data_IF_383182174051
#
_entry.id   IF_383182174051
#
_cell.length_a   1.000
_cell.length_b   1.000
_cell.length_c   1.000
_cell.angle_alpha   90.00
_cell.angle_beta   90.00
_cell.angle_gamma   90.00
#
_symmetry.space_group_name_H-M   'P 1'
#
loop_
_entity.id
_entity.type
_entity.pdbx_description
1 polymer ?
2 non-polymer ?
3 water ?
#
# COMPACT_ATOMS: atom_id res chain seq x y z
N UNK A 3 -30.02 3.20 22.48
CA UNK A 3 -29.39 2.12 21.72
C UNK A 3 -28.39 1.33 22.57
N UNK A 4 -28.58 0.02 22.65
CA UNK A 4 -27.69 -0.86 23.40
C UNK A 4 -27.61 -2.18 22.67
N UNK A 5 -26.38 -2.64 22.43
CA UNK A 5 -26.12 -3.70 21.46
C UNK A 5 -25.30 -4.82 22.08
N UNK A 6 -25.56 -6.04 21.61
CA UNK A 6 -24.69 -7.17 21.87
C UNK A 6 -23.59 -7.19 20.81
N UNK A 7 -22.34 -7.33 21.25
CA UNK A 7 -21.25 -7.43 20.30
C UNK A 7 -21.29 -8.80 19.63
N UNK A 8 -21.00 -8.88 18.33
CA UNK A 8 -20.88 -10.18 17.67
C UNK A 8 -19.54 -10.81 18.02
N UNK A 9 -19.42 -12.11 17.73
CA UNK A 9 -18.16 -12.83 17.95
C UNK A 9 -17.04 -12.11 17.20
N UNK A 10 -16.01 -11.61 17.89
CA UNK A 10 -14.96 -10.84 17.22
C UNK A 10 -14.10 -11.70 16.32
N UNK A 11 -13.78 -11.17 15.15
CA UNK A 11 -12.78 -11.74 14.26
C UNK A 11 -11.83 -10.65 13.85
N UNK A 12 -10.53 -10.90 14.03
CA UNK A 12 -9.53 -9.87 13.79
C UNK A 12 -9.40 -9.51 12.31
N UNK A 13 -9.83 -10.38 11.40
CA UNK A 13 -9.72 -10.10 9.96
C UNK A 13 -11.03 -9.63 9.34
N UNK A 14 -12.03 -9.28 10.13
CA UNK A 14 -13.32 -8.88 9.58
C UNK A 14 -13.26 -7.48 8.99
N UNK A 15 -13.93 -7.28 7.85
CA UNK A 15 -14.08 -5.92 7.36
C UNK A 15 -14.98 -5.13 8.29
N UNK A 16 -14.81 -3.80 8.27
CA UNK A 16 -15.68 -2.93 9.03
C UNK A 16 -17.13 -3.08 8.57
N UNK A 17 -17.36 -3.21 7.27
CA UNK A 17 -18.73 -3.34 6.77
C UNK A 17 -19.38 -4.62 7.29
N UNK A 18 -18.64 -5.72 7.29
CA UNK A 18 -19.16 -6.98 7.77
C UNK A 18 -19.51 -6.89 9.26
N UNK A 19 -18.65 -6.25 10.05
CA UNK A 19 -18.93 -6.08 11.47
C UNK A 19 -20.27 -5.38 11.68
N UNK A 20 -20.46 -4.24 11.00
CA UNK A 20 -21.72 -3.51 11.14
C UNK A 20 -22.91 -4.35 10.68
N UNK A 21 -22.73 -5.14 9.62
CA UNK A 21 -23.84 -5.96 9.14
C UNK A 21 -24.25 -6.97 10.21
N UNK A 22 -23.26 -7.67 10.79
CA UNK A 22 -23.55 -8.61 11.85
C UNK A 22 -24.20 -7.91 13.06
N UNK A 23 -23.67 -6.74 13.44
CA UNK A 23 -24.29 -6.00 14.55
C UNK A 23 -25.78 -5.76 14.25
N UNK A 24 -26.09 -5.28 13.04
CA UNK A 24 -27.49 -5.05 12.65
C UNK A 24 -28.31 -6.34 12.71
N UNK A 25 -27.78 -7.41 12.10
CA UNK A 25 -28.51 -8.69 12.05
C UNK A 25 -28.85 -9.17 13.45
N UNK A 26 -27.85 -9.22 14.32
CA UNK A 26 -28.01 -9.82 15.63
C UNK A 26 -28.69 -8.91 16.65
N UNK A 27 -28.93 -7.64 16.33
CA UNK A 27 -29.56 -6.74 17.28
C UNK A 27 -30.94 -6.27 16.80
N UNK A 28 -31.57 -7.03 15.90
CA UNK A 28 -32.95 -6.81 15.53
C UNK A 28 -33.20 -5.70 14.53
N UNK A 29 -32.17 -5.16 13.90
CA UNK A 29 -32.36 -4.16 12.87
C UNK A 29 -32.66 -4.91 11.58
N UNK A 30 -33.44 -4.32 10.71
CA UNK A 30 -33.85 -4.97 9.49
C UNK A 30 -32.75 -5.27 8.51
N UNK A 31 -31.83 -4.34 8.43
CA UNK A 31 -30.66 -4.42 7.59
C UNK A 31 -29.63 -3.42 8.11
N UNK A 32 -28.45 -3.43 7.53
CA UNK A 32 -27.42 -2.52 7.98
C UNK A 32 -27.76 -1.03 7.79
N UNK A 33 -28.49 -0.71 6.75
CA UNK A 33 -28.88 0.68 6.51
C UNK A 33 -29.76 1.22 7.62
N UNK A 34 -30.75 0.46 8.03
CA UNK A 34 -31.58 0.87 9.16
C UNK A 34 -30.73 1.04 10.41
N UNK A 35 -29.78 0.13 10.62
CA UNK A 35 -28.89 0.27 11.76
C UNK A 35 -28.05 1.54 11.69
N UNK A 36 -27.47 1.84 10.52
CA UNK A 36 -26.63 3.04 10.41
C UNK A 36 -27.44 4.31 10.63
N UNK A 37 -28.67 4.34 10.12
CA UNK A 37 -29.56 5.47 10.36
C UNK A 37 -29.89 5.58 11.84
N UNK A 38 -30.17 4.46 12.49
CA UNK A 38 -30.43 4.49 13.93
C UNK A 38 -29.18 4.90 14.70
N UNK A 39 -28.00 4.53 14.20
CA UNK A 39 -26.76 4.93 14.87
C UNK A 39 -26.54 6.43 14.74
N UNK A 40 -26.82 6.98 13.54
CA UNK A 40 -26.72 8.43 13.37
C UNK A 40 -27.71 9.15 14.28
N UNK A 41 -28.92 8.61 14.42
CA UNK A 41 -29.89 9.21 15.33
C UNK A 41 -29.41 9.10 16.77
N UNK A 42 -28.75 7.99 17.11
CA UNK A 42 -28.22 7.86 18.47
C UNK A 42 -27.17 8.92 18.76
N UNK A 43 -26.23 9.10 17.83
CA UNK A 43 -25.19 10.11 18.01
C UNK A 43 -25.78 11.51 18.07
N UNK A 44 -26.89 11.75 17.36
CA UNK A 44 -27.54 13.06 17.47
C UNK A 44 -28.18 13.25 18.83
N UNK A 45 -28.78 12.19 19.37
CA UNK A 45 -29.44 12.29 20.68
C UNK A 45 -28.44 12.54 21.81
N UNK A 46 -27.18 12.17 21.64
CA UNK A 46 -26.16 12.50 22.64
C UNK A 46 -25.30 13.69 22.22
N UNK A 47 -25.71 14.37 21.18
CA UNK A 47 -24.98 15.49 20.65
C UNK A 47 -23.52 15.29 20.44
N UNK A 48 -23.18 14.20 19.78
CA UNK A 48 -21.82 13.94 19.48
C UNK A 48 -21.54 14.70 18.23
N UNK A 49 -20.54 15.55 18.27
CA UNK A 49 -20.17 16.35 17.13
C UNK A 49 -19.65 15.44 16.05
N UNK A 50 -20.36 15.33 14.97
CA UNK A 50 -19.98 14.39 13.96
C UNK A 50 -21.15 13.50 13.59
N UNK A 51 -22.26 13.64 14.29
CA UNK A 51 -23.45 12.91 13.94
C UNK A 51 -23.94 13.31 12.57
N UNK A 52 -23.78 14.56 12.14
CA UNK A 52 -24.21 15.08 10.88
C UNK A 52 -23.57 14.44 9.68
N UNK A 53 -22.34 13.93 9.84
CA UNK A 53 -21.62 13.27 8.80
C UNK A 53 -21.57 11.75 9.00
N UNK A 54 -22.22 11.23 10.01
CA UNK A 54 -22.22 9.79 10.19
C UNK A 54 -22.88 9.15 8.97
N UNK A 55 -22.24 8.18 8.38
CA UNK A 55 -22.74 7.66 7.11
C UNK A 55 -23.90 6.68 7.29
N UNK A 56 -24.82 6.73 6.34
CA UNK A 56 -25.91 5.77 6.27
C UNK A 56 -25.80 4.91 5.03
N UNK A 57 -24.71 5.04 4.30
CA UNK A 57 -24.41 4.25 3.11
C UNK A 57 -23.31 3.29 3.51
N UNK A 58 -23.63 1.98 3.51
CA UNK A 58 -22.66 0.98 3.94
C UNK A 58 -21.40 1.03 3.07
N UNK A 59 -21.49 1.50 1.83
CA UNK A 59 -20.32 1.60 0.97
C UNK A 59 -19.44 2.81 1.28
N UNK A 60 -19.85 3.65 2.24
CA UNK A 60 -19.12 4.87 2.56
C UNK A 60 -18.74 4.94 4.04
N UNK A 61 -18.67 3.77 4.72
CA UNK A 61 -18.55 3.72 6.17
C UNK A 61 -17.10 3.96 6.65
N UNK A 62 -16.10 3.59 5.86
CA UNK A 62 -14.72 3.70 6.33
C UNK A 62 -14.28 5.16 6.37
N UNK A 63 -13.35 5.52 7.25
CA UNK A 63 -12.89 6.93 7.27
C UNK A 63 -12.27 7.38 5.95
N UNK A 64 -11.67 6.49 5.15
CA UNK A 64 -11.12 6.91 3.87
C UNK A 64 -12.21 7.45 2.94
N UNK A 65 -13.46 7.02 3.11
CA UNK A 65 -14.56 7.50 2.28
C UNK A 65 -15.09 8.86 2.73
N UNK A 66 -14.72 9.33 3.92
CA UNK A 66 -15.12 10.67 4.33
C UNK A 66 -14.31 11.71 3.55
N UNK A 67 -15.01 12.73 3.08
CA UNK A 67 -14.37 13.84 2.37
C UNK A 67 -13.68 14.80 3.34
N UNK A 68 -14.46 15.42 4.21
CA UNK A 68 -13.96 16.42 5.13
C UNK A 68 -14.11 16.03 6.59
N UNK A 69 -14.69 14.88 6.89
CA UNK A 69 -15.10 14.60 8.25
C UNK A 69 -14.46 13.32 8.77
N UNK A 70 -13.26 12.99 8.29
CA UNK A 70 -12.64 11.73 8.63
C UNK A 70 -12.36 11.63 10.12
N UNK A 71 -11.98 12.75 10.76
CA UNK A 71 -11.71 12.69 12.20
C UNK A 71 -13.00 12.74 13.04
N UNK A 72 -14.09 13.29 12.51
CA UNK A 72 -15.39 13.08 13.17
C UNK A 72 -15.81 11.62 13.09
N UNK A 73 -15.45 10.94 12.01
CA UNK A 73 -15.77 9.52 11.86
C UNK A 73 -15.04 8.67 12.89
N UNK A 74 -13.72 8.88 13.06
CA UNK A 74 -13.01 8.10 14.06
C UNK A 74 -13.47 8.46 15.48
N UNK A 75 -13.80 9.74 15.73
CA UNK A 75 -14.37 10.08 17.04
C UNK A 75 -15.68 9.35 17.26
N UNK A 76 -16.51 9.23 16.21
CA UNK A 76 -17.76 8.50 16.29
C UNK A 76 -17.54 7.03 16.63
N UNK A 77 -16.64 6.35 15.92
CA UNK A 77 -16.37 4.94 16.20
C UNK A 77 -15.88 4.76 17.64
N UNK A 78 -14.96 5.63 18.08
CA UNK A 78 -14.49 5.58 19.46
C UNK A 78 -15.65 5.64 20.45
N UNK A 79 -16.53 6.64 20.30
CA UNK A 79 -17.68 6.80 21.19
C UNK A 79 -18.58 5.57 21.16
N UNK A 80 -18.96 5.13 19.95
CA UNK A 80 -19.78 3.93 19.82
C UNK A 80 -19.15 2.75 20.54
N UNK A 81 -17.87 2.49 20.28
CA UNK A 81 -17.15 1.42 20.97
C UNK A 81 -17.29 1.56 22.49
N UNK A 82 -16.94 2.74 23.01
CA UNK A 82 -16.89 2.98 24.45
C UNK A 82 -18.25 3.09 25.11
N UNK A 83 -19.34 3.11 24.34
CA UNK A 83 -20.62 3.49 24.96
C UNK A 83 -21.76 2.53 24.68
N UNK A 84 -21.95 2.16 23.44
CA UNK A 84 -23.14 1.45 23.03
C UNK A 84 -23.18 -0.08 23.06
N UNK A 85 -22.13 -0.70 23.52
CA UNK A 85 -22.11 -2.13 23.61
C UNK A 85 -22.02 -2.62 25.03
N UNK A 86 -22.52 -3.84 25.25
CA UNK A 86 -22.44 -4.50 26.58
C UNK A 86 -20.96 -4.64 26.92
N UNK A 87 -20.15 -5.09 25.94
CA UNK A 87 -18.73 -5.20 26.14
C UNK A 87 -18.15 -4.50 24.91
N UNK A 88 -17.10 -3.70 25.09
CA UNK A 88 -16.53 -2.95 23.98
C UNK A 88 -15.85 -3.74 22.92
N UNK A 89 -16.25 -3.51 21.69
CA UNK A 89 -15.64 -4.25 20.59
C UNK A 89 -14.46 -3.47 20.03
N UNK A 90 -13.66 -4.17 19.21
CA UNK A 90 -12.58 -3.52 18.46
C UNK A 90 -13.19 -3.03 17.16
N UNK A 91 -13.51 -1.75 17.12
CA UNK A 91 -14.15 -1.15 15.98
C UNK A 91 -13.17 -0.37 15.12
N UNK A 92 -12.45 0.56 15.74
CA UNK A 92 -11.43 1.32 15.05
C UNK A 92 -10.45 0.43 14.32
N UNK A 93 -10.14 -0.74 14.89
CA UNK A 93 -9.10 -1.59 14.32
C UNK A 93 -9.50 -2.24 13.01
N UNK A 94 -10.80 -2.29 12.71
CA UNK A 94 -11.29 -2.86 11.47
C UNK A 94 -11.40 -1.82 10.36
N UNK A 95 -11.42 -0.53 10.71
CA UNK A 95 -11.65 0.53 9.75
C UNK A 95 -10.44 0.77 8.86
N UNK A 96 -10.71 1.19 7.63
CA UNK A 96 -9.65 1.53 6.68
C UNK A 96 -9.57 3.05 6.64
N UNK A 97 -8.46 3.61 7.12
CA UNK A 97 -8.23 5.04 7.19
C UNK A 97 -7.27 5.46 6.09
N UNK A 98 -7.31 6.73 5.74
CA UNK A 98 -6.23 7.30 4.95
C UNK A 98 -4.96 7.39 5.80
N UNK A 99 -3.80 7.38 5.13
CA UNK A 99 -2.57 7.72 5.82
C UNK A 99 -1.79 8.75 5.01
N UNK A 100 -0.75 9.25 5.64
CA UNK A 100 0.20 10.19 5.07
C UNK A 100 1.25 9.48 4.21
N UNK A 101 1.39 8.17 4.36
CA UNK A 101 2.46 7.44 3.66
C UNK A 101 2.21 7.38 2.16
N UNK A 102 3.28 7.15 1.39
CA UNK A 102 3.20 7.03 -0.06
C UNK A 102 3.89 5.76 -0.49
N UNK A 103 3.48 5.22 -1.64
CA UNK A 103 4.25 4.22 -2.35
C UNK A 103 4.79 4.85 -3.63
N UNK A 104 6.07 4.73 -3.85
CA UNK A 104 6.74 5.33 -4.96
C UNK A 104 6.17 4.93 -6.33
N UNK A 105 6.10 5.88 -7.26
CA UNK A 105 6.61 7.24 -7.05
C UNK A 105 5.64 8.22 -6.44
N UNK A 106 4.37 8.05 -6.69
CA UNK A 106 3.41 8.99 -6.18
C UNK A 106 2.02 8.44 -5.86
N UNK A 107 1.94 7.23 -5.38
CA UNK A 107 0.68 6.69 -5.03
C UNK A 107 0.39 6.89 -3.55
N UNK A 108 -0.83 7.25 -3.22
CA UNK A 108 -1.25 7.40 -1.85
C UNK A 108 -1.47 6.05 -1.13
N UNK A 109 -1.84 6.08 0.14
CA UNK A 109 -1.92 4.83 0.89
C UNK A 109 -3.03 4.93 1.94
N UNK A 110 -3.41 3.77 2.45
CA UNK A 110 -4.41 3.67 3.52
C UNK A 110 -3.88 2.66 4.53
N UNK A 111 -4.53 2.60 5.69
CA UNK A 111 -4.05 1.78 6.79
C UNK A 111 -5.24 1.20 7.56
N UNK A 112 -5.08 -0.05 7.97
CA UNK A 112 -6.05 -0.73 8.82
C UNK A 112 -5.25 -1.42 9.90
N UNK A 113 -5.48 -1.03 11.16
CA UNK A 113 -4.68 -1.55 12.25
C UNK A 113 -3.24 -1.05 12.11
N UNK A 114 -2.31 -1.97 11.89
CA UNK A 114 -0.91 -1.64 11.63
C UNK A 114 -0.52 -1.89 10.18
N UNK A 115 -1.47 -2.22 9.33
CA UNK A 115 -1.22 -2.66 7.96
C UNK A 115 -1.46 -1.52 7.00
N UNK A 116 -0.45 -1.18 6.20
CA UNK A 116 -0.56 -0.11 5.22
C UNK A 116 -0.69 -0.74 3.86
N UNK A 117 -1.53 -0.15 2.99
CA UNK A 117 -1.82 -0.63 1.64
C UNK A 117 -1.67 0.52 0.65
N UNK A 118 -1.18 0.26 -0.56
CA UNK A 118 -1.23 1.31 -1.60
C UNK A 118 -2.67 1.56 -2.01
N UNK A 119 -3.03 2.84 -2.15
CA UNK A 119 -4.36 3.21 -2.60
C UNK A 119 -4.69 2.59 -3.96
N UNK A 120 -3.68 2.40 -4.81
CA UNK A 120 -3.86 1.76 -6.11
C UNK A 120 -4.44 0.35 -6.01
N UNK A 121 -4.29 -0.31 -4.86
CA UNK A 121 -4.82 -1.65 -4.65
C UNK A 121 -6.21 -1.65 -4.02
N UNK A 122 -6.63 -0.53 -3.43
CA UNK A 122 -7.93 -0.45 -2.78
C UNK A 122 -9.03 -0.48 -3.83
N UNK A 123 -9.88 -1.51 -3.80
CA UNK A 123 -10.90 -1.65 -4.83
C UNK A 123 -11.87 -0.48 -4.80
N UNK A 124 -12.18 0.06 -5.99
CA UNK A 124 -13.03 1.24 -6.10
C UNK A 124 -14.50 0.90 -6.30
N UNK A 125 -14.80 -0.23 -6.92
CA UNK A 125 -16.16 -0.51 -7.40
C UNK A 125 -16.67 -1.73 -6.65
N UNK A 126 -17.11 -2.77 -7.35
CA UNK A 126 -17.64 -3.94 -6.68
C UNK A 126 -16.53 -4.67 -5.96
N UNK A 127 -16.83 -5.12 -4.74
CA UNK A 127 -15.90 -5.88 -3.92
C UNK A 127 -16.29 -7.35 -4.00
N UNK A 128 -15.36 -8.25 -4.30
CA UNK A 128 -15.68 -9.67 -4.45
C UNK A 128 -15.75 -10.37 -3.10
N UNK A 129 -16.02 -11.67 -3.15
CA UNK A 129 -16.10 -12.44 -1.91
C UNK A 129 -15.72 -13.90 -2.17
N UNK A 130 -15.58 -14.64 -1.09
CA UNK A 130 -15.51 -16.07 -1.20
C UNK A 130 -16.80 -16.64 -0.62
N UNK A 131 -17.64 -17.29 -1.42
CA UNK A 131 -18.90 -17.80 -0.88
C UNK A 131 -18.72 -18.88 0.18
N UNK A 132 -17.59 -19.60 0.11
CA UNK A 132 -17.31 -20.61 1.13
C UNK A 132 -17.04 -19.94 2.47
N UNK A 133 -16.21 -18.90 2.47
CA UNK A 133 -15.95 -18.14 3.70
C UNK A 133 -17.24 -17.57 4.29
N UNK A 134 -18.10 -16.97 3.46
CA UNK A 134 -19.33 -16.37 3.97
C UNK A 134 -20.22 -17.41 4.64
N UNK A 135 -20.39 -18.57 3.99
CA UNK A 135 -21.31 -19.57 4.50
C UNK A 135 -20.75 -20.28 5.73
N UNK A 136 -19.45 -20.58 5.72
CA UNK A 136 -18.83 -21.30 6.83
C UNK A 136 -18.58 -20.41 8.03
N UNK A 137 -18.18 -19.14 7.79
CA UNK A 137 -17.77 -18.25 8.86
C UNK A 137 -18.79 -17.18 9.22
N UNK A 138 -19.67 -16.78 8.28
CA UNK A 138 -20.66 -15.77 8.59
C UNK A 138 -20.13 -14.36 8.64
N UNK A 139 -18.97 -14.09 8.05
CA UNK A 139 -18.43 -12.74 7.98
C UNK A 139 -17.49 -12.63 6.79
N UNK A 140 -17.13 -11.39 6.44
CA UNK A 140 -16.29 -11.13 5.28
C UNK A 140 -14.90 -10.66 5.73
N UNK A 141 -13.88 -11.12 5.01
CA UNK A 141 -12.50 -10.70 5.23
C UNK A 141 -12.22 -9.32 4.63
N UNK A 142 -11.43 -8.52 5.36
CA UNK A 142 -10.94 -7.25 4.84
C UNK A 142 -10.05 -7.43 3.61
N UNK A 143 -9.40 -8.59 3.48
CA UNK A 143 -8.53 -8.80 2.32
C UNK A 143 -9.28 -8.68 0.99
N UNK A 144 -10.60 -8.94 0.98
CA UNK A 144 -11.36 -8.87 -0.28
C UNK A 144 -11.41 -7.45 -0.84
N UNK A 145 -11.08 -6.45 -0.04
CA UNK A 145 -11.03 -5.05 -0.48
C UNK A 145 -9.80 -4.72 -1.32
N UNK A 146 -8.85 -5.64 -1.48
CA UNK A 146 -7.54 -5.28 -2.05
C UNK A 146 -7.18 -6.19 -3.22
N UNK A 147 -6.94 -5.56 -4.37
CA UNK A 147 -6.39 -6.23 -5.53
C UNK A 147 -5.04 -6.88 -5.21
N UNK A 148 -4.71 -7.93 -5.96
CA UNK A 148 -3.59 -8.77 -5.62
C UNK A 148 -4.01 -10.01 -4.85
N UNK A 149 -4.97 -9.84 -3.93
CA UNK A 149 -5.61 -10.96 -3.23
C UNK A 149 -6.80 -11.40 -4.09
N UNK A 150 -6.55 -12.31 -5.03
CA UNK A 150 -7.54 -12.73 -5.99
C UNK A 150 -8.09 -14.13 -5.73
N UNK A 151 -7.43 -14.90 -4.88
CA UNK A 151 -7.86 -16.24 -4.50
C UNK A 151 -8.04 -16.25 -2.99
N UNK A 152 -9.04 -16.98 -2.51
CA UNK A 152 -9.15 -17.20 -1.08
C UNK A 152 -8.00 -18.11 -0.64
N UNK A 153 -7.18 -17.65 0.31
CA UNK A 153 -6.03 -18.45 0.69
C UNK A 153 -6.43 -19.68 1.49
N UNK A 154 -7.65 -19.69 2.06
CA UNK A 154 -8.05 -20.81 2.90
C UNK A 154 -8.79 -21.88 2.11
N UNK A 155 -9.57 -21.50 1.10
CA UNK A 155 -10.28 -22.48 0.29
C UNK A 155 -9.63 -22.69 -1.07
N UNK A 156 -8.58 -21.94 -1.43
CA UNK A 156 -7.80 -22.17 -2.65
C UNK A 156 -8.68 -22.15 -3.90
N UNK A 157 -9.58 -21.18 -3.97
CA UNK A 157 -10.41 -20.95 -5.15
C UNK A 157 -10.42 -19.45 -5.44
N UNK A 158 -10.72 -19.08 -6.68
CA UNK A 158 -10.81 -17.64 -6.98
C UNK A 158 -12.01 -17.00 -6.29
N UNK A 159 -11.80 -15.78 -5.79
CA UNK A 159 -12.90 -14.98 -5.30
C UNK A 159 -13.92 -14.73 -6.40
N UNK A 160 -15.17 -14.48 -6.01
CA UNK A 160 -16.29 -14.36 -6.93
C UNK A 160 -16.75 -12.90 -6.95
N UNK A 161 -17.04 -12.39 -8.14
CA UNK A 161 -17.54 -11.02 -8.24
C UNK A 161 -19.00 -10.92 -8.68
N UNK A 162 -19.49 -11.85 -9.48
CA UNK A 162 -20.81 -11.66 -10.07
C UNK A 162 -21.57 -12.97 -10.04
N UNK A 163 -22.89 -12.85 -9.89
CA UNK A 163 -23.74 -14.02 -9.89
C UNK A 163 -23.77 -14.62 -11.29
N UNK A 164 -24.03 -15.93 -11.36
CA UNK A 164 -24.21 -16.55 -12.67
C UNK A 164 -25.31 -15.88 -13.49
N UNK A 165 -26.23 -15.14 -12.86
CA UNK A 165 -27.28 -14.44 -13.61
C UNK A 165 -26.81 -13.11 -14.19
N UNK A 166 -25.60 -12.68 -13.84
CA UNK A 166 -24.99 -11.48 -14.37
C UNK A 166 -24.91 -10.34 -13.39
N UNK A 167 -25.71 -10.36 -12.32
CA UNK A 167 -25.67 -9.28 -11.34
C UNK A 167 -24.43 -9.41 -10.47
N UNK A 168 -23.68 -8.30 -10.34
CA UNK A 168 -22.53 -8.29 -9.46
C UNK A 168 -22.99 -8.45 -8.01
N UNK A 169 -22.26 -9.26 -7.25
CA UNK A 169 -22.58 -9.52 -5.86
C UNK A 169 -21.58 -8.79 -4.99
N UNK A 170 -22.03 -7.75 -4.31
CA UNK A 170 -21.25 -7.04 -3.31
C UNK A 170 -21.86 -7.36 -1.95
N UNK A 171 -21.14 -8.13 -1.13
CA UNK A 171 -21.65 -8.53 0.17
C UNK A 171 -22.07 -7.33 1.01
N UNK A 172 -21.43 -6.17 0.81
CA UNK A 172 -21.76 -4.99 1.60
C UNK A 172 -23.20 -4.58 1.38
N UNK A 173 -23.67 -4.68 0.13
CA UNK A 173 -25.03 -4.28 -0.22
C UNK A 173 -26.01 -5.44 -0.14
N UNK A 174 -25.57 -6.64 -0.53
CA UNK A 174 -26.45 -7.79 -0.66
C UNK A 174 -26.46 -8.71 0.54
N UNK A 175 -25.53 -8.54 1.47
CA UNK A 175 -25.56 -9.22 2.74
C UNK A 175 -24.61 -10.40 2.80
N UNK A 176 -24.40 -10.88 4.03
CA UNK A 176 -23.45 -11.95 4.29
C UNK A 176 -24.03 -13.32 4.01
N UNK A 177 -25.34 -13.41 3.74
CA UNK A 177 -25.96 -14.70 3.45
C UNK A 177 -25.62 -15.22 2.05
N UNK A 178 -24.96 -14.41 1.22
CA UNK A 178 -24.55 -14.85 -0.10
C UNK A 178 -25.69 -15.10 -1.06
N UNK A 179 -26.78 -14.35 -0.97
CA UNK A 179 -27.94 -14.50 -1.83
C UNK A 179 -27.95 -13.35 -2.82
N UNK A 180 -28.07 -13.67 -4.11
CA UNK A 180 -28.11 -12.64 -5.14
C UNK A 180 -29.38 -11.79 -5.00
N UNK A 181 -29.23 -10.46 -5.03
CA UNK A 181 -30.36 -9.56 -4.88
C UNK A 181 -31.35 -9.66 -6.04
N UNK A 182 -30.87 -9.98 -7.24
CA UNK A 182 -31.74 -9.97 -8.41
C UNK A 182 -32.46 -11.30 -8.61
N UNK A 183 -31.71 -12.40 -8.70
CA UNK A 183 -32.36 -13.68 -9.01
C UNK A 183 -32.70 -14.49 -7.76
N UNK A 184 -32.23 -14.07 -6.58
CA UNK A 184 -32.49 -14.67 -5.27
C UNK A 184 -31.94 -16.08 -5.14
N UNK A 185 -30.91 -16.42 -5.91
CA UNK A 185 -30.20 -17.67 -5.85
C UNK A 185 -28.94 -17.52 -5.01
N UNK A 186 -28.55 -18.55 -4.27
CA UNK A 186 -27.29 -18.48 -3.54
C UNK A 186 -26.12 -18.37 -4.51
N UNK A 187 -25.20 -17.45 -4.21
CA UNK A 187 -23.97 -17.36 -4.98
C UNK A 187 -23.22 -18.67 -4.85
N UNK A 188 -22.77 -19.21 -5.98
CA UNK A 188 -22.11 -20.51 -5.98
C UNK A 188 -20.93 -20.49 -6.94
N UNK A 189 -19.74 -20.85 -6.43
CA UNK A 189 -18.65 -21.22 -7.31
C UNK A 189 -19.06 -22.40 -8.17
N UNK A 195 -7.57 -22.79 -11.03
CA UNK A 195 -6.76 -23.01 -9.84
C UNK A 195 -5.25 -22.75 -9.89
N UNK A 196 -4.83 -21.54 -10.25
CA UNK A 196 -3.42 -21.18 -10.33
C UNK A 196 -2.79 -21.20 -8.97
N UNK A 197 -1.77 -22.00 -8.79
CA UNK A 197 -1.13 -22.04 -7.52
C UNK A 197 -0.29 -20.77 -7.21
N UNK A 198 0.13 -20.07 -8.23
CA UNK A 198 0.84 -18.85 -8.05
C UNK A 198 -0.09 -17.82 -7.40
N UNK A 199 -1.32 -17.77 -7.87
CA UNK A 199 -2.31 -16.89 -7.33
C UNK A 199 -2.53 -17.31 -5.92
N UNK A 200 -2.64 -18.59 -5.68
CA UNK A 200 -2.82 -19.04 -4.29
C UNK A 200 -1.60 -18.72 -3.44
N UNK A 201 -0.40 -18.92 -4.00
CA UNK A 201 0.81 -18.54 -3.28
C UNK A 201 0.78 -17.07 -2.87
N UNK A 202 0.52 -16.16 -3.80
CA UNK A 202 0.62 -14.76 -3.37
C UNK A 202 -0.56 -14.39 -2.48
N UNK A 203 -1.73 -15.01 -2.68
CA UNK A 203 -2.84 -14.78 -1.75
C UNK A 203 -2.48 -15.23 -0.34
N UNK A 204 -1.82 -16.37 -0.20
CA UNK A 204 -1.41 -16.84 1.10
C UNK A 204 -0.37 -15.91 1.74
N UNK A 205 0.50 -15.38 0.91
CA UNK A 205 1.57 -14.48 1.29
C UNK A 205 0.96 -13.16 1.74
N UNK A 206 0.02 -12.64 0.98
CA UNK A 206 -0.67 -11.40 1.34
C UNK A 206 -1.42 -11.51 2.64
N UNK A 207 -1.99 -12.66 2.93
CA UNK A 207 -2.64 -12.89 4.17
C UNK A 207 -1.64 -12.87 5.34
N UNK A 208 -0.36 -12.97 5.06
CA UNK A 208 0.67 -12.91 6.08
C UNK A 208 1.39 -14.20 6.36
N UNK A 209 1.17 -15.25 5.58
CA UNK A 209 1.77 -16.53 5.89
C UNK A 209 3.01 -16.76 5.02
N UNK A 210 3.89 -17.64 5.50
CA UNK A 210 5.06 -18.02 4.73
C UNK A 210 4.64 -18.70 3.43
N UNK A 211 5.16 -18.21 2.30
CA UNK A 211 4.80 -18.77 1.00
C UNK A 211 6.01 -18.60 0.07
N UNK A 212 6.92 -19.57 0.12
CA UNK A 212 8.10 -19.54 -0.73
C UNK A 212 7.67 -19.52 -2.20
N UNK A 213 8.39 -18.81 -3.07
CA UNK A 213 9.65 -18.10 -2.81
C UNK A 213 9.51 -16.62 -2.45
N UNK A 214 8.33 -16.20 -2.05
CA UNK A 214 8.06 -14.82 -1.73
C UNK A 214 8.68 -14.45 -0.38
N UNK A 215 9.14 -13.21 -0.23
CA UNK A 215 9.96 -12.85 0.94
C UNK A 215 9.14 -12.57 2.18
N UNK A 216 9.72 -12.93 3.33
CA UNK A 216 9.05 -12.76 4.62
C UNK A 216 9.30 -11.34 5.15
N UNK A 217 8.49 -10.40 4.68
CA UNK A 217 8.55 -9.00 5.05
C UNK A 217 7.32 -8.60 5.85
N UNK A 218 7.34 -7.47 6.55
CA UNK A 218 6.09 -6.96 7.15
C UNK A 218 5.05 -6.76 6.05
N UNK A 219 3.78 -6.87 6.46
CA UNK A 219 2.66 -6.88 5.52
C UNK A 219 2.64 -5.66 4.60
N UNK A 220 2.92 -4.47 5.14
CA UNK A 220 2.85 -3.26 4.31
C UNK A 220 3.80 -3.33 3.12
N UNK A 221 4.95 -3.99 3.29
CA UNK A 221 5.91 -4.12 2.21
C UNK A 221 5.55 -5.24 1.23
N UNK A 222 4.78 -6.24 1.67
CA UNK A 222 4.23 -7.20 0.72
C UNK A 222 3.28 -6.51 -0.26
N UNK A 223 2.29 -5.75 0.24
CA UNK A 223 1.48 -4.94 -0.65
C UNK A 223 2.35 -4.00 -1.49
N UNK A 224 3.44 -3.50 -0.89
CA UNK A 224 4.36 -2.64 -1.64
C UNK A 224 4.95 -3.33 -2.85
N UNK A 225 5.33 -4.60 -2.69
CA UNK A 225 5.91 -5.36 -3.80
C UNK A 225 4.89 -5.60 -4.91
N UNK A 226 3.62 -5.83 -4.54
CA UNK A 226 2.57 -5.98 -5.54
C UNK A 226 2.43 -4.69 -6.36
N UNK A 227 2.34 -3.54 -5.68
CA UNK A 227 2.34 -2.23 -6.33
C UNK A 227 3.58 -2.05 -7.21
N UNK A 228 4.75 -2.40 -6.67
CA UNK A 228 6.00 -2.26 -7.41
C UNK A 228 6.00 -3.10 -8.69
N UNK A 229 5.54 -4.33 -8.64
CA UNK A 229 5.52 -5.24 -9.78
C UNK A 229 4.60 -4.75 -10.88
N UNK A 230 3.50 -4.15 -10.48
CA UNK A 230 2.53 -3.57 -11.36
C UNK A 230 3.17 -2.46 -12.12
N UNK A 231 3.96 -1.65 -11.47
CA UNK A 231 4.67 -0.58 -12.10
C UNK A 231 5.77 -1.06 -13.03
N UNK A 232 6.40 -2.16 -12.72
CA UNK A 232 7.46 -2.71 -13.53
C UNK A 232 6.91 -3.13 -14.86
N UNK A 233 5.76 -3.75 -14.84
CA UNK A 233 5.07 -4.23 -16.03
C UNK A 233 4.10 -3.21 -16.61
N UNK A 234 3.73 -2.19 -15.84
CA UNK A 234 2.81 -1.15 -16.28
C UNK A 234 1.45 -1.72 -16.68
N UNK A 235 0.86 -2.54 -15.82
CA UNK A 235 -0.38 -3.24 -16.13
C UNK A 235 -0.89 -3.92 -14.87
N UNK A 236 -1.91 -4.77 -15.01
CA UNK A 236 -2.46 -5.45 -13.85
C UNK A 236 -1.44 -6.42 -13.25
N UNK A 237 -1.53 -6.64 -11.94
CA UNK A 237 -0.61 -7.55 -11.28
C UNK A 237 -0.64 -8.92 -11.90
N UNK A 238 0.54 -9.42 -12.29
CA UNK A 238 0.70 -10.73 -12.90
C UNK A 238 1.34 -11.64 -11.86
N UNK A 239 0.51 -12.53 -11.28
CA UNK A 239 0.98 -13.39 -10.20
C UNK A 239 2.09 -14.33 -10.68
N UNK A 240 2.02 -14.80 -11.93
CA UNK A 240 2.96 -15.81 -12.41
C UNK A 240 4.38 -15.25 -12.53
N UNK A 241 4.54 -14.11 -13.20
CA UNK A 241 5.89 -13.56 -13.34
C UNK A 241 6.42 -13.02 -12.03
N UNK A 242 5.53 -12.64 -11.10
CA UNK A 242 5.95 -12.20 -9.77
C UNK A 242 6.61 -13.34 -9.00
N UNK A 243 5.97 -14.49 -8.97
CA UNK A 243 6.49 -15.65 -8.30
C UNK A 243 7.78 -16.10 -8.98
N UNK A 244 7.80 -16.03 -10.29
CA UNK A 244 8.95 -16.38 -11.08
C UNK A 244 10.14 -15.50 -10.69
N UNK A 245 9.89 -14.22 -10.61
CA UNK A 245 10.86 -13.26 -10.25
C UNK A 245 11.49 -13.60 -8.93
N UNK A 246 10.69 -13.86 -7.93
CA UNK A 246 11.25 -14.17 -6.62
C UNK A 246 11.81 -15.57 -6.53
N UNK A 247 11.38 -16.50 -7.39
CA UNK A 247 12.04 -17.80 -7.40
C UNK A 247 13.48 -17.68 -7.88
N UNK A 248 13.82 -16.58 -8.55
CA UNK A 248 15.16 -16.31 -9.05
C UNK A 248 15.85 -15.16 -8.32
N UNK A 249 15.30 -14.72 -7.19
CA UNK A 249 15.85 -13.60 -6.44
C UNK A 249 17.17 -14.00 -5.77
N UNK A 250 18.17 -13.11 -5.72
CA UNK A 250 18.16 -11.72 -6.19
C UNK A 250 18.73 -11.51 -7.60
N UNK A 251 19.28 -12.56 -8.20
CA UNK A 251 19.86 -12.46 -9.53
C UNK A 251 18.90 -11.93 -10.53
N UNK A 252 17.65 -12.32 -10.40
CA UNK A 252 16.59 -11.83 -11.27
C UNK A 252 16.46 -10.30 -11.21
N UNK A 253 16.73 -9.70 -10.05
CA UNK A 253 16.70 -8.24 -9.98
C UNK A 253 18.02 -7.64 -10.46
N UNK A 254 19.15 -8.32 -10.22
CA UNK A 254 20.41 -7.84 -10.77
C UNK A 254 20.34 -7.74 -12.29
N UNK A 255 19.58 -8.64 -12.93
CA UNK A 255 19.42 -8.59 -14.38
C UNK A 255 18.55 -7.43 -14.81
N UNK A 256 17.50 -7.12 -14.04
CA UNK A 256 16.64 -5.99 -14.39
C UNK A 256 17.42 -4.68 -14.32
N UNK A 257 18.26 -4.53 -13.30
CA UNK A 257 19.07 -3.32 -13.17
C UNK A 257 20.04 -3.20 -14.32
N UNK A 258 20.87 -4.22 -14.53
CA UNK A 258 21.88 -4.19 -15.58
C UNK A 258 21.24 -3.92 -16.94
N UNK A 259 20.14 -4.62 -17.23
CA UNK A 259 19.48 -4.45 -18.51
C UNK A 259 18.92 -3.03 -18.66
N UNK A 260 18.46 -2.44 -17.56
CA UNK A 260 17.94 -1.08 -17.58
C UNK A 260 19.04 -0.07 -17.86
N UNK A 261 20.18 -0.22 -17.19
CA UNK A 261 21.30 0.70 -17.39
C UNK A 261 21.81 0.61 -18.82
N UNK A 262 22.00 -0.61 -19.32
CA UNK A 262 22.62 -0.77 -20.63
C UNK A 262 21.70 -0.25 -21.74
N UNK A 263 20.39 -0.46 -21.61
CA UNK A 263 19.44 0.08 -22.59
C UNK A 263 19.47 1.60 -22.60
N UNK A 264 19.36 2.22 -21.43
CA UNK A 264 19.25 3.67 -21.38
C UNK A 264 20.56 4.34 -21.77
N UNK A 265 21.70 3.75 -21.37
CA UNK A 265 22.99 4.30 -21.75
C UNK A 265 23.18 4.28 -23.27
N UNK A 266 22.69 3.22 -23.93
CA UNK A 266 22.82 3.11 -25.38
C UNK A 266 21.87 4.06 -26.11
N UNK A 267 20.66 4.22 -25.56
CA UNK A 267 19.64 5.10 -26.18
C UNK A 267 19.88 6.55 -25.76
N UNK A 268 21.00 6.82 -25.08
CA UNK A 268 21.33 8.17 -24.64
C UNK A 268 21.72 9.05 -25.82
N UNK A 269 20.94 10.09 -26.06
CA UNK A 269 21.20 11.01 -27.16
C UNK A 269 21.99 12.22 -26.68
N UNK A 270 21.96 12.47 -25.37
CA UNK A 270 22.68 13.59 -24.79
C UNK A 270 24.10 13.19 -24.37
N UNK A 271 24.92 14.18 -24.09
CA UNK A 271 26.31 13.94 -23.67
C UNK A 271 26.36 13.23 -22.32
N UNK A 272 27.38 12.42 -22.12
CA UNK A 272 27.55 11.69 -20.86
C UNK A 272 27.55 12.63 -19.67
N UNK A 273 28.22 13.79 -19.78
CA UNK A 273 28.27 14.75 -18.70
C UNK A 273 26.91 15.34 -18.38
N UNK A 274 25.95 15.29 -19.31
CA UNK A 274 24.62 15.81 -19.09
C UNK A 274 23.63 14.73 -18.65
N UNK A 275 24.10 13.50 -18.41
CA UNK A 275 23.19 12.42 -18.06
C UNK A 275 22.65 12.61 -16.65
N UNK A 276 21.33 12.57 -16.52
CA UNK A 276 20.70 12.62 -15.21
C UNK A 276 20.47 11.21 -14.70
N UNK A 277 20.41 11.09 -13.37
CA UNK A 277 20.10 9.79 -12.78
C UNK A 277 18.79 9.26 -13.34
N UNK A 278 17.81 10.15 -13.50
CA UNK A 278 16.50 9.80 -14.07
C UNK A 278 16.63 9.22 -15.46
N UNK A 279 17.65 9.63 -16.23
CA UNK A 279 17.76 9.16 -17.59
C UNK A 279 18.27 7.72 -17.66
N UNK A 280 19.12 7.32 -16.72
CA UNK A 280 19.71 5.99 -16.71
C UNK A 280 18.90 4.98 -15.88
N UNK A 281 18.30 5.43 -14.78
CA UNK A 281 17.62 4.54 -13.84
C UNK A 281 16.33 5.16 -13.32
N UNK A 282 15.63 5.91 -14.18
CA UNK A 282 14.52 6.72 -13.71
C UNK A 282 13.41 5.91 -13.07
N UNK A 283 12.70 5.15 -13.90
CA UNK A 283 11.66 4.24 -13.44
C UNK A 283 12.09 3.45 -12.21
N UNK A 284 13.25 2.79 -12.31
CA UNK A 284 13.65 1.82 -11.29
C UNK A 284 14.01 2.49 -9.97
N UNK A 285 14.80 3.56 -10.00
CA UNK A 285 15.23 4.19 -8.75
C UNK A 285 14.07 4.92 -8.08
N UNK A 286 13.44 5.85 -8.80
CA UNK A 286 12.41 6.65 -8.15
C UNK A 286 11.10 5.90 -8.00
N UNK A 287 10.97 4.74 -8.61
CA UNK A 287 9.84 3.87 -8.33
C UNK A 287 10.00 2.97 -7.13
N UNK A 288 11.14 3.04 -6.42
CA UNK A 288 11.45 2.05 -5.41
C UNK A 288 11.79 2.63 -4.05
N UNK A 289 11.72 3.94 -3.88
CA UNK A 289 12.26 4.56 -2.67
C UNK A 289 11.37 4.28 -1.48
N UNK A 290 10.05 4.45 -1.63
CA UNK A 290 9.09 4.26 -0.54
C UNK A 290 8.14 3.13 -0.90
N UNK A 291 8.29 1.98 -0.26
CA UNK A 291 7.44 0.83 -0.57
C UNK A 291 6.85 0.15 0.66
N UNK A 292 6.33 0.88 1.66
CA UNK A 292 6.04 2.32 1.74
C UNK A 292 7.14 3.19 2.35
N UNK A 293 8.20 2.62 2.92
CA UNK A 293 9.24 3.48 3.46
C UNK A 293 10.61 2.96 3.04
N UNK A 294 11.64 3.59 3.59
CA UNK A 294 13.02 3.33 3.20
C UNK A 294 13.73 2.39 4.17
N UNK A 295 12.99 1.68 5.04
CA UNK A 295 13.61 0.70 5.91
C UNK A 295 14.28 -0.38 5.07
N UNK A 296 15.61 -0.45 5.12
CA UNK A 296 16.30 -1.32 4.18
C UNK A 296 16.27 -2.78 4.61
N UNK A 297 15.83 -3.09 5.83
CA UNK A 297 15.57 -4.49 6.16
C UNK A 297 14.31 -4.97 5.47
N UNK A 298 13.38 -4.06 5.18
CA UNK A 298 12.06 -4.40 4.63
C UNK A 298 11.92 -4.04 3.15
N UNK A 299 12.47 -2.89 2.73
CA UNK A 299 12.44 -2.47 1.33
C UNK A 299 13.66 -3.11 0.65
N UNK A 300 13.48 -4.38 0.27
CA UNK A 300 14.59 -5.12 -0.30
C UNK A 300 14.92 -4.65 -1.70
N UNK A 301 13.98 -4.02 -2.40
CA UNK A 301 14.28 -3.45 -3.71
C UNK A 301 15.31 -2.31 -3.57
N UNK A 302 15.02 -1.35 -2.69
CA UNK A 302 15.92 -0.22 -2.48
C UNK A 302 17.27 -0.67 -1.94
N UNK A 303 17.28 -1.65 -1.02
CA UNK A 303 18.53 -2.17 -0.50
C UNK A 303 19.42 -2.75 -1.59
N UNK A 304 18.85 -3.56 -2.47
CA UNK A 304 19.61 -4.11 -3.58
C UNK A 304 20.08 -3.01 -4.54
N UNK A 305 19.20 -2.05 -4.83
CA UNK A 305 19.55 -0.97 -5.76
C UNK A 305 20.69 -0.12 -5.21
N UNK A 306 20.61 0.25 -3.92
CA UNK A 306 21.64 1.06 -3.29
C UNK A 306 22.95 0.27 -3.14
N UNK A 307 22.87 -1.02 -2.82
CA UNK A 307 24.09 -1.83 -2.78
C UNK A 307 24.75 -1.86 -4.15
N UNK A 308 23.95 -1.98 -5.20
CA UNK A 308 24.51 -1.97 -6.54
C UNK A 308 25.14 -0.62 -6.86
N UNK A 309 24.51 0.48 -6.42
CA UNK A 309 25.00 1.80 -6.79
C UNK A 309 26.26 2.18 -6.02
N UNK A 310 26.33 1.84 -4.73
CA UNK A 310 27.55 2.10 -3.96
C UNK A 310 28.75 1.38 -4.59
N UNK A 311 28.56 0.13 -5.00
CA UNK A 311 29.69 -0.66 -5.47
C UNK A 311 30.04 -0.37 -6.93
N UNK A 312 29.16 0.27 -7.70
CA UNK A 312 29.50 0.72 -9.03
C UNK A 312 29.80 2.22 -9.08
N UNK A 313 29.80 2.90 -7.92
CA UNK A 313 29.88 4.36 -7.86
C UNK A 313 30.87 4.94 -8.85
N UNK A 314 32.14 4.56 -8.71
CA UNK A 314 33.23 5.24 -9.41
C UNK A 314 33.78 4.46 -10.60
N UNK A 315 33.02 3.49 -11.13
CA UNK A 315 33.42 2.84 -12.37
C UNK A 315 33.13 3.73 -13.58
N UNK A 316 33.83 3.47 -14.68
CA UNK A 316 33.70 4.25 -15.92
C UNK A 316 33.91 5.73 -15.68
N UNK A 317 34.98 6.06 -14.95
CA UNK A 317 35.29 7.44 -14.59
C UNK A 317 34.07 8.14 -14.00
N UNK A 318 33.43 7.46 -13.04
CA UNK A 318 32.33 8.04 -12.31
C UNK A 318 31.01 8.14 -13.07
N UNK A 319 30.72 7.17 -13.92
CA UNK A 319 29.42 7.15 -14.59
C UNK A 319 28.29 7.34 -13.59
N UNK A 320 28.18 6.43 -12.63
CA UNK A 320 27.12 6.52 -11.63
C UNK A 320 27.28 7.77 -10.79
N UNK A 321 28.48 8.00 -10.25
CA UNK A 321 28.69 9.12 -9.34
C UNK A 321 28.31 10.46 -9.98
N UNK A 322 28.49 10.62 -11.29
CA UNK A 322 28.28 11.91 -11.93
C UNK A 322 26.84 12.16 -12.36
N UNK A 323 25.95 11.17 -12.29
CA UNK A 323 24.57 11.35 -12.72
C UNK A 323 23.90 12.50 -12.00
N UNK A 324 23.22 13.36 -12.75
CA UNK A 324 22.69 14.61 -12.22
C UNK A 324 21.36 14.41 -11.50
N UNK A 325 21.16 15.20 -10.44
CA UNK A 325 19.90 15.23 -9.69
C UNK A 325 19.58 16.68 -9.35
N UNK A 326 18.31 16.98 -9.09
CA UNK A 326 17.90 18.30 -8.63
C UNK A 326 17.52 18.22 -7.15
N UNK A 327 17.13 19.38 -6.61
CA UNK A 327 16.77 19.44 -5.19
C UNK A 327 15.57 18.57 -4.86
N UNK A 328 14.56 18.54 -5.74
CA UNK A 328 13.39 17.70 -5.48
C UNK A 328 13.78 16.23 -5.34
N UNK A 329 14.61 15.75 -6.26
CA UNK A 329 14.98 14.34 -6.21
C UNK A 329 15.80 14.04 -4.96
N UNK A 330 16.69 14.95 -4.58
CA UNK A 330 17.50 14.71 -3.37
C UNK A 330 16.63 14.63 -2.13
N UNK A 331 15.57 15.46 -2.03
CA UNK A 331 14.74 15.41 -0.84
C UNK A 331 14.04 14.07 -0.70
N UNK A 332 13.67 13.44 -1.81
CA UNK A 332 12.95 12.16 -1.73
C UNK A 332 13.92 11.02 -1.39
N UNK A 333 15.09 11.04 -2.02
CA UNK A 333 16.26 10.22 -1.70
C UNK A 333 16.58 10.24 -0.19
N UNK A 334 16.85 11.46 0.29
CA UNK A 334 17.34 11.71 1.64
C UNK A 334 16.26 11.73 2.72
N UNK A 335 14.99 11.81 2.34
CA UNK A 335 13.90 12.00 3.30
C UNK A 335 14.12 13.27 4.12
N UNK A 336 14.34 14.38 3.43
CA UNK A 336 14.56 15.66 4.09
C UNK A 336 13.77 16.73 3.36
N UNK A 337 13.75 17.92 3.93
CA UNK A 337 12.97 19.03 3.40
C UNK A 337 13.78 19.85 2.40
N UNK A 338 13.07 20.54 1.50
CA UNK A 338 13.73 21.44 0.58
C UNK A 338 14.51 22.51 1.33
N UNK A 339 13.95 22.98 2.44
CA UNK A 339 14.66 23.96 3.25
C UNK A 339 15.94 23.36 3.82
N UNK A 340 15.93 22.07 4.09
CA UNK A 340 17.12 21.42 4.57
C UNK A 340 18.15 21.37 3.46
N UNK A 341 17.70 21.20 2.24
CA UNK A 341 18.62 21.18 1.14
C UNK A 341 19.30 22.52 0.93
N UNK A 342 18.55 23.61 1.04
CA UNK A 342 19.07 24.97 0.89
C UNK A 342 20.08 25.28 1.93
N UNK A 343 19.88 24.82 3.14
CA UNK A 343 20.84 25.07 4.20
C UNK A 343 22.17 24.31 4.11
N UNK A 344 22.17 23.26 3.28
CA UNK A 344 23.38 22.42 3.06
C UNK A 344 24.14 22.99 1.86
N UNK A 345 23.44 23.74 1.01
CA UNK A 345 24.07 24.34 -0.16
C UNK A 345 24.58 25.75 0.19
N UNK A 346 23.87 26.48 1.04
CA UNK A 346 24.34 27.80 1.44
C UNK A 346 25.54 27.68 2.36
N UNK A 347 25.48 26.77 3.33
CA UNK A 347 26.70 26.27 3.93
C UNK A 347 27.48 25.47 2.88
N UNK A 348 28.59 24.89 3.28
CA UNK A 348 29.50 24.31 2.30
C UNK A 348 29.48 22.78 2.34
N UNK A 349 28.35 22.22 2.79
CA UNK A 349 28.26 20.77 2.92
C UNK A 349 27.88 20.14 1.59
N UNK A 350 26.81 20.64 0.96
CA UNK A 350 26.38 20.20 -0.36
C UNK A 350 26.89 21.21 -1.39
N UNK A 351 27.66 20.73 -2.37
CA UNK A 351 28.25 21.63 -3.36
C UNK A 351 27.59 21.44 -4.72
N UNK A 352 27.01 22.47 -5.32
CA UNK A 352 26.46 22.34 -6.68
C UNK A 352 27.56 22.25 -7.74
N UNK A 353 27.19 21.72 -8.91
CA UNK A 353 28.14 21.52 -10.02
C UNK A 353 28.49 22.86 -10.63
N UNK A 354 27.47 23.59 -11.07
CA UNK A 354 27.62 24.93 -11.66
C UNK A 354 27.76 25.85 -10.44
N UNK A 355 28.85 26.60 -10.41
CA UNK A 355 29.13 27.47 -9.25
C UNK A 355 28.74 28.92 -9.54
N UNK A 356 27.44 29.23 -9.60
CA UNK A 356 26.98 30.63 -9.70
C UNK A 356 26.71 31.16 -8.28
N UNK A 357 26.13 32.36 -8.14
CA UNK A 357 25.91 32.91 -6.78
C UNK A 357 24.84 34.02 -6.78
N UNK A 362 18.12 28.75 -4.76
CA UNK A 362 18.28 27.49 -5.38
C UNK A 362 17.07 27.12 -6.16
N UNK A 363 17.26 26.95 -7.43
CA UNK A 363 16.14 26.44 -8.19
C UNK A 363 15.87 25.00 -7.74
N UNK A 364 14.69 24.79 -7.17
CA UNK A 364 14.27 23.49 -6.66
C UNK A 364 14.35 22.41 -7.75
N UNK A 365 14.37 22.81 -9.02
CA UNK A 365 14.25 21.87 -10.13
C UNK A 365 15.50 21.76 -11.01
N UNK A 366 16.44 22.68 -10.91
CA UNK A 366 17.63 22.59 -11.75
C UNK A 366 18.52 21.47 -11.26
N UNK A 367 19.16 20.78 -12.21
CA UNK A 367 19.98 19.61 -11.90
C UNK A 367 21.39 20.06 -11.52
N UNK A 368 21.50 20.56 -10.29
CA UNK A 368 22.74 21.13 -9.78
C UNK A 368 23.64 20.13 -9.07
N UNK A 369 23.16 18.92 -8.79
CA UNK A 369 23.88 18.00 -7.92
C UNK A 369 24.23 16.71 -8.64
N UNK A 370 25.19 15.99 -8.06
CA UNK A 370 25.65 14.71 -8.59
C UNK A 370 25.28 13.59 -7.63
N UNK A 371 24.86 12.45 -8.18
CA UNK A 371 24.45 11.33 -7.35
C UNK A 371 25.52 10.99 -6.31
N UNK A 372 26.80 10.98 -6.73
CA UNK A 372 27.86 10.64 -5.80
C UNK A 372 27.87 11.55 -4.58
N UNK A 373 27.63 12.84 -4.79
CA UNK A 373 27.58 13.80 -3.69
C UNK A 373 26.39 13.55 -2.78
N UNK A 374 25.22 13.33 -3.36
CA UNK A 374 24.02 13.09 -2.58
C UNK A 374 24.13 11.79 -1.81
N UNK A 375 24.71 10.76 -2.44
CA UNK A 375 24.90 9.48 -1.77
C UNK A 375 25.82 9.62 -0.56
N UNK A 376 26.94 10.33 -0.73
CA UNK A 376 27.85 10.51 0.39
C UNK A 376 27.25 11.41 1.45
N UNK A 377 26.40 12.36 1.05
CA UNK A 377 25.66 13.19 2.00
C UNK A 377 24.69 12.35 2.82
N UNK A 378 23.99 11.41 2.18
CA UNK A 378 23.13 10.48 2.90
C UNK A 378 23.93 9.76 4.00
N UNK A 379 25.08 9.22 3.63
CA UNK A 379 25.92 8.52 4.62
C UNK A 379 26.31 9.46 5.75
N UNK A 380 26.71 10.69 5.40
CA UNK A 380 27.31 11.58 6.40
C UNK A 380 26.27 12.24 7.28
N UNK A 381 25.03 12.38 6.80
CA UNK A 381 24.09 13.25 7.49
C UNK A 381 22.67 12.70 7.63
N UNK A 382 22.26 11.65 6.91
CA UNK A 382 20.85 11.29 6.84
C UNK A 382 20.57 9.80 7.04
N UNK A 383 21.51 9.02 7.53
CA UNK A 383 21.18 7.64 7.86
C UNK A 383 20.31 7.59 9.13
N UNK A 384 19.33 6.69 9.15
CA UNK A 384 18.51 6.48 10.34
C UNK A 384 18.76 5.08 10.90
N UNK A 385 18.01 4.74 11.94
CA UNK A 385 18.09 3.38 12.47
C UNK A 385 17.51 2.35 11.50
N UNK A 386 16.78 2.79 10.48
CA UNK A 386 16.14 1.94 9.50
C UNK A 386 16.70 2.07 8.09
N UNK A 387 17.15 3.26 7.72
CA UNK A 387 17.52 3.61 6.35
C UNK A 387 19.01 3.87 6.42
N UNK A 388 19.80 2.80 6.26
CA UNK A 388 21.25 2.94 6.45
C UNK A 388 22.00 1.84 5.71
N UNK A 389 23.28 2.12 5.42
CA UNK A 389 24.14 1.26 4.63
C UNK A 389 24.34 -0.11 5.26
N UNK A 390 24.42 -0.17 6.59
CA UNK A 390 24.73 -1.45 7.23
C UNK A 390 23.66 -2.50 6.94
N UNK A 391 22.46 -2.08 6.55
CA UNK A 391 21.41 -3.02 6.23
C UNK A 391 21.45 -3.55 4.80
N UNK A 392 22.40 -3.14 3.96
CA UNK A 392 22.53 -3.75 2.65
C UNK A 392 23.93 -4.22 2.30
N UNK A 393 24.96 -3.95 3.12
CA UNK A 393 26.32 -4.35 2.74
C UNK A 393 26.40 -5.87 2.59
N UNK A 394 25.56 -6.62 3.30
CA UNK A 394 25.57 -8.06 3.15
C UNK A 394 25.01 -8.52 1.80
N UNK A 395 24.42 -7.61 1.02
CA UNK A 395 23.84 -8.00 -0.26
C UNK A 395 24.86 -8.08 -1.38
N UNK A 396 26.08 -7.61 -1.17
CA UNK A 396 27.06 -7.56 -2.25
C UNK A 396 27.70 -8.91 -2.43
X LIG B 1 -28.29 -13.59 -9.69
X LIG C 1 -12.86 -18.78 1.42
#
# INVERSE_FOLDING_TARGET
>A
GSMFLQRPKPYSDESLESFFIRVANKNGYGDVHRFLEATKRFLQDIDHNGYQTFPTDITRINPYSAKNSSSARTASFLKLAQLTFNEPPELLGLAINRTNMKYSPSTSAVVRGAEVFPRSLLRTHSIPCCPLCLRENGYASYLWHFQGYEYCHSHNVPLITTCSCGKEFDYRVSGLKGICCKCKEPITLTSRENGHEAACTVSNWLAGHESKPLPNLPKSYRWGLVHWWMGIKDSEFDHFSFVQFFSNWPRSFHSIIEDEVEFNLEHAVVSTSELRLKDLLGRLFFGSIRLPERNLQHNIILGELLCYLENRLWQDKGLIANLKMNALEATVMLNCSLDQIASMVEQRILKPNRKSKPNSPLDVTDYLFHFGDIFCLWLAEFQSDEFNRSFYVSRW
>B hetero
1 ZN ZN
>C hetero
1 ZN ZN
#
